data_IF_920182571233
#
_entry.id   IF_920182571233
#
_cell.length_a   1.000
_cell.length_b   1.000
_cell.length_c   1.000
_cell.angle_alpha   90.00
_cell.angle_beta   90.00
_cell.angle_gamma   90.00
#
_symmetry.space_group_name_H-M   'P 1'
#
loop_
_entity.id
_entity.type
_entity.pdbx_description
1 polymer ?
#
# COMPACT_ATOMS: atom_id res chain seq x y z
N UNK A 1 3.81 14.53 6.38
CA UNK A 1 3.01 15.22 6.88
C UNK A 1 3.21 16.71 6.72
N UNK A 2 3.84 17.67 6.89
CA UNK A 2 4.17 18.86 6.84
C UNK A 2 3.62 19.48 4.76
N UNK A 3 4.80 18.68 4.47
CA UNK A 3 5.12 18.74 2.68
C UNK A 3 3.15 18.38 1.93
N UNK A 4 2.74 17.83 2.56
CA UNK A 4 1.62 16.64 2.42
C UNK A 4 0.25 17.44 2.28
N UNK A 5 0.00 18.35 3.54
CA UNK A 5 -1.22 18.99 3.85
C UNK A 5 -0.67 20.84 3.39
N UNK A 6 0.73 20.75 2.73
CA UNK A 6 0.68 22.56 2.11
C UNK A 6 0.14 22.17 0.57
N UNK A 7 0.59 20.59 -0.19
CA UNK A 7 -0.15 20.35 -1.68
C UNK A 7 -1.74 20.42 -1.03
N UNK A 8 -2.45 19.81 -0.29
CA UNK A 8 -3.30 19.46 -0.52
C UNK A 8 -4.41 20.77 -0.47
N UNK A 9 -3.76 21.65 0.76
CA UNK A 9 -4.51 22.70 0.85
C UNK A 9 -3.95 23.97 -0.29
N UNK A 10 -2.77 23.72 -1.38
CA UNK A 10 -2.72 24.31 -2.56
C UNK A 10 -3.65 23.90 -3.30
N UNK A 11 -4.79 22.51 -3.27
CA UNK A 11 -5.65 22.09 -4.48
C UNK A 11 -4.64 21.42 -5.20
N UNK A 12 -3.27 20.43 -4.75
CA UNK A 12 -2.66 19.34 -5.47
C UNK A 12 -2.23 18.54 -4.72
N UNK A 13 -2.79 17.27 -5.42
CA UNK A 13 -2.92 16.33 -4.60
C UNK A 13 -1.28 15.55 -3.99
N UNK A 14 -1.48 15.12 -2.81
CA UNK A 14 0.31 15.23 -2.23
C UNK A 14 -0.12 13.59 -2.11
N UNK A 15 1.05 12.72 -1.74
CA UNK A 15 1.62 11.37 -2.34
C UNK A 15 0.38 10.63 -0.70
N UNK A 16 0.03 11.64 0.48
CA UNK A 16 -0.87 11.23 1.24
C UNK A 16 0.10 10.42 2.26
N UNK A 17 1.40 10.09 2.20
CA UNK A 17 2.32 9.02 2.69
C UNK A 17 2.68 10.10 4.13
N UNK A 18 3.08 9.57 5.55
CA UNK A 18 3.90 10.35 6.10
C UNK A 18 5.36 10.05 5.29
N UNK A 19 5.80 9.41 5.11
CA UNK A 19 7.29 8.81 4.62
C UNK A 19 7.39 9.98 3.36
N UNK A 20 9.00 10.59 3.77
CA UNK A 20 9.33 11.51 2.91
C UNK A 20 9.42 10.93 1.38
N UNK A 21 10.58 9.61 1.33
CA UNK A 21 10.65 8.65 0.12
C UNK A 21 9.65 8.30 -1.04
N UNK A 22 7.83 8.95 0.00
CA UNK A 22 7.07 8.86 -1.65
C UNK A 22 6.87 9.73 -2.29
N UNK A 23 7.97 11.09 -2.04
CA UNK A 23 8.05 11.94 -3.14
C UNK A 23 8.74 11.69 -4.30
N UNK A 24 9.73 10.63 -4.19
CA UNK A 24 10.71 10.12 -4.81
C UNK A 24 9.46 9.64 -6.59
N UNK A 25 8.11 9.43 -6.46
CA UNK A 25 7.78 8.93 -7.38
C UNK A 25 6.74 10.06 -7.60
N UNK A 26 6.84 11.16 -7.33
CA UNK A 26 5.65 12.41 -7.14
C UNK A 26 6.00 13.11 -7.80
N UNK A 27 5.02 13.65 -9.05
CA UNK A 27 5.31 14.73 -9.80
C UNK A 27 6.12 14.48 -11.06
N UNK A 28 7.06 15.45 -11.69
CA UNK A 28 7.96 15.07 -12.58
C UNK A 28 9.26 16.07 -11.91
N UNK A 29 10.37 14.88 -12.29
CA UNK A 29 11.88 14.90 -11.60
C UNK A 29 12.48 16.09 -12.55
N UNK A 30 12.83 16.85 -11.55
CA UNK A 30 13.72 17.88 -12.01
C UNK A 30 15.12 17.85 -12.10
N UNK A 31 15.96 17.59 -13.34
CA UNK A 31 17.18 18.05 -13.67
C UNK A 31 17.89 18.91 -12.21
N UNK A 32 17.13 19.80 -12.47
CA UNK A 32 17.83 21.27 -11.97
C UNK A 32 17.06 21.64 -10.73
N UNK A 33 17.36 21.92 -9.48
CA UNK A 33 16.45 22.44 -8.25
C UNK A 33 16.02 23.53 -8.60
N UNK A 34 14.88 24.18 -8.44
CA UNK A 34 14.17 25.31 -8.48
C UNK A 34 13.45 25.82 -7.15
N UNK A 35 13.43 26.69 -6.30
CA UNK A 35 12.69 27.54 -5.38
C UNK A 35 10.91 26.87 -5.61
N UNK A 36 10.63 26.57 -4.33
CA UNK A 36 9.32 25.64 -4.55
C UNK A 36 9.52 24.59 -5.02
N UNK A 37 10.06 23.83 -5.62
CA UNK A 37 10.33 22.68 -5.65
C UNK A 37 10.21 21.66 -4.50
N UNK A 38 9.82 20.46 -4.91
CA UNK A 38 9.63 19.50 -3.44
C UNK A 38 10.91 18.97 -3.31
N UNK A 39 12.08 18.65 -2.60
CA UNK A 39 13.06 18.10 -2.43
C UNK A 39 13.06 16.58 -1.18
N UNK A 40 13.65 15.69 -1.49
CA UNK A 40 13.78 14.08 -0.77
C UNK A 40 15.28 14.59 -0.47
N UNK A 41 15.44 14.14 0.87
CA UNK A 41 16.88 14.17 1.01
C UNK A 41 16.85 12.59 2.37
N UNK A 42 17.95 12.17 1.95
CA UNK A 42 18.54 11.14 2.70
C UNK A 42 18.91 11.04 4.47
N UNK A 43 18.03 10.13 4.73
CA UNK A 43 18.68 10.50 6.37
C UNK A 43 19.20 9.36 6.99
N UNK A 44 20.54 9.40 7.32
CA UNK A 44 21.67 8.47 7.42
C UNK A 44 21.55 7.45 6.09
N UNK A 45 22.16 6.42 6.55
CA UNK A 45 22.61 5.40 5.50
C UNK A 45 21.41 4.06 5.14
N UNK A 46 20.29 4.24 6.05
CA UNK A 46 18.51 3.43 5.51
C UNK A 46 18.32 4.34 4.49
N UNK A 47 18.01 3.16 3.26
CA UNK A 47 17.68 4.00 2.15
C UNK A 47 15.51 3.65 2.17
N UNK A 48 15.13 3.59 3.11
CA UNK A 48 13.80 3.79 3.10
C UNK A 48 13.59 5.12 4.16
N UNK A 49 14.61 5.70 5.00
CA UNK A 49 14.42 6.99 5.87
C UNK A 49 14.71 8.23 4.86
N UNK A 50 14.54 9.48 5.13
CA UNK A 50 14.18 10.50 4.60
C UNK A 50 14.11 11.75 5.04
N UNK A 51 14.09 12.83 4.26
CA UNK A 51 13.32 14.10 4.75
C UNK A 51 12.85 14.82 3.51
N UNK A 52 11.28 15.55 3.99
CA UNK A 52 11.26 16.04 2.65
C UNK A 52 10.75 17.70 2.93
N UNK A 53 11.19 18.60 1.93
CA UNK A 53 10.70 20.13 2.25
C UNK A 53 10.72 20.76 0.50
N UNK A 54 10.27 21.93 1.30
CA UNK A 54 10.04 22.84 -0.39
C UNK A 54 11.42 23.94 -0.49
N UNK A 55 12.31 23.68 -1.15
CA UNK A 55 13.03 24.36 -1.85
C UNK A 55 12.92 25.97 -1.67
N UNK A 56 13.76 27.03 -1.13
CA UNK A 56 13.30 28.65 -0.58
C UNK A 56 14.13 29.07 -1.18
N UNK A 57 15.53 28.48 -0.66
CA UNK A 57 16.99 28.71 -1.37
C UNK A 57 17.85 27.94 -1.73
N UNK A 58 18.94 28.26 -2.58
CA UNK A 58 19.70 27.48 -3.24
C UNK A 58 21.17 28.27 -3.29
N UNK A 59 22.05 27.79 -2.44
CA UNK A 59 23.46 28.52 -2.98
C UNK A 59 24.20 26.64 -3.36
N UNK A 60 25.79 27.57 -3.79
CA UNK A 60 26.77 26.13 -4.07
C UNK A 60 27.25 24.51 -3.31
N UNK A 61 26.77 25.07 -1.96
CA UNK A 61 26.94 23.95 -1.51
C UNK A 61 25.75 23.45 -0.87
N UNK A 62 24.86 24.31 -0.62
CA UNK A 62 23.68 23.62 0.39
C UNK A 62 21.72 24.12 -0.59
N UNK A 63 21.62 23.25 -0.10
CA UNK A 63 19.96 23.47 -0.24
C UNK A 63 19.01 24.29 0.70
N UNK A 64 18.63 25.00 0.47
CA UNK A 64 17.56 25.84 1.58
C UNK A 64 16.54 25.20 1.76
N UNK A 65 15.63 24.53 2.66
CA UNK A 65 14.42 23.43 2.74
C UNK A 65 13.48 24.27 3.77
N UNK A 66 12.65 24.61 3.56
CA UNK A 66 11.37 24.68 4.62
C UNK A 66 10.67 23.48 4.82
N UNK A 67 10.44 22.33 5.69
CA UNK A 67 9.70 21.84 5.71
C UNK A 67 9.71 21.36 7.52
N UNK A 68 8.99 20.97 8.26
CA UNK A 68 7.93 20.09 8.91
C UNK A 68 9.26 19.04 9.98
N UNK A 69 8.60 18.60 11.04
CA UNK A 69 8.96 18.19 12.38
C UNK A 69 10.74 18.30 12.19
N UNK A 70 11.30 19.53 11.85
CA UNK A 70 12.34 19.93 12.35
C UNK A 70 12.60 20.30 13.39
N UNK A 71 13.14 19.28 14.41
CA UNK A 71 13.25 19.71 15.84
C UNK A 71 11.76 20.09 16.17
N UNK A 72 10.73 19.68 15.98
CA UNK A 72 9.51 19.43 16.26
C UNK A 72 8.95 20.67 16.06
N UNK A 73 9.72 21.61 14.94
CA UNK A 73 9.12 22.71 14.46
C UNK A 73 8.59 22.50 12.41
N UNK A 74 8.22 23.49 12.17
CA UNK A 74 8.11 23.68 10.59
C UNK A 74 9.09 25.10 11.10
N UNK A 75 10.26 25.10 10.12
CA UNK A 75 11.66 25.74 9.63
C UNK A 75 12.18 25.72 8.45
N UNK A 76 12.76 27.11 8.19
CA UNK A 76 14.07 27.16 7.06
C UNK A 76 15.13 26.31 7.43
N UNK A 77 15.69 25.52 6.96
CA UNK A 77 17.47 24.93 7.22
C UNK A 77 17.96 24.58 6.10
N UNK A 78 19.33 24.91 5.63
CA UNK A 78 20.05 24.54 5.08
C UNK A 78 20.41 23.13 5.33
N UNK A 79 20.80 22.19 4.11
CA UNK A 79 21.09 21.00 4.17
C UNK A 79 22.05 20.78 2.70
N UNK A 80 22.86 19.85 3.03
CA UNK A 80 24.35 19.70 2.05
C UNK A 80 23.57 19.14 0.96
N UNK A 81 23.80 19.73 -0.65
CA UNK A 81 23.56 18.89 -1.72
C UNK A 81 23.83 17.68 -2.05
N UNK A 82 24.54 16.79 -1.36
CA UNK A 82 25.17 15.61 -1.39
C UNK A 82 23.75 14.78 -0.50
N UNK A 83 23.07 14.95 0.23
CA UNK A 83 22.03 14.75 0.75
C UNK A 83 20.16 14.36 -0.09
N UNK A 84 20.78 14.90 -1.21
CA UNK A 84 19.27 15.31 -2.22
C UNK A 84 19.51 14.58 -2.73
N UNK A 85 18.27 13.20 -2.90
CA UNK A 85 18.30 12.02 -3.46
C UNK A 85 17.00 12.21 -5.00
N UNK A 86 16.37 13.53 -4.70
CA UNK A 86 15.56 13.76 -5.62
C UNK A 86 14.80 15.22 -5.39
N UNK A 87 14.62 15.81 -6.58
CA UNK A 87 13.87 17.08 -6.81
C UNK A 87 12.93 17.00 -7.89
N UNK A 88 11.63 17.24 -7.21
CA UNK A 88 10.11 16.82 -8.15
C UNK A 88 9.77 18.37 -7.40
N UNK A 89 8.76 18.33 -9.09
CA UNK A 89 7.82 19.74 -9.43
C UNK A 89 6.08 18.83 -9.85
N UNK A 90 5.10 19.53 -9.23
CA UNK A 90 4.03 19.10 -10.18
C UNK A 90 3.94 19.41 -11.04
N UNK A 91 3.49 17.94 -11.94
CA UNK A 91 3.56 17.96 -13.27
C UNK A 91 2.90 19.00 -13.97
N UNK A 92 2.69 19.53 -15.19
CA UNK A 92 2.64 20.87 -15.86
C UNK A 92 0.76 20.21 -16.11
N UNK A 93 0.57 18.94 -16.33
CA UNK A 93 -0.81 17.99 -16.60
C UNK A 93 -1.48 18.07 -15.32
N UNK A 94 -1.00 18.49 -13.95
CA UNK A 94 -1.87 18.28 -12.96
C UNK A 94 -2.52 19.63 -12.60
N UNK A 95 -3.02 20.47 -13.25
CA UNK A 95 -3.76 21.06 -13.58
C UNK A 95 -5.59 20.12 -13.85
N UNK A 96 -5.73 19.12 -13.90
CA UNK A 96 -6.48 18.06 -13.75
C UNK A 96 -7.58 18.01 -12.72
N UNK A 97 -8.38 18.32 -12.77
CA UNK A 97 -9.12 18.44 -11.61
C UNK A 97 -9.31 16.45 -11.35
N UNK A 98 -9.82 16.08 -9.86
CA UNK A 98 -9.15 15.46 -9.39
C UNK A 98 -9.59 13.69 -10.41
N UNK A 99 -8.44 13.02 -10.52
CA UNK A 99 -8.51 11.65 -11.42
C UNK A 99 -9.73 11.04 -10.60
N UNK A 100 -10.86 10.76 -11.41
CA UNK A 100 -11.81 9.69 -11.13
C UNK A 100 -12.89 10.05 -10.24
N UNK A 101 -14.34 10.25 -10.29
CA UNK A 101 -14.88 10.29 -9.14
C UNK A 101 -14.88 9.32 -8.26
N UNK A 102 -14.17 10.05 -6.99
CA UNK A 102 -14.24 9.18 -5.85
C UNK A 102 -15.54 9.08 -5.32
N UNK A 103 -15.86 7.24 -5.40
CA UNK A 103 -17.12 7.28 -5.27
C UNK A 103 -18.36 8.10 -4.19
N UNK A 104 -19.20 8.46 -4.86
CA UNK A 104 -19.97 10.18 -4.11
C UNK A 104 -19.85 9.72 -2.47
N UNK A 105 -19.20 10.98 -1.93
CA UNK A 105 -18.93 11.09 -0.64
C UNK A 105 -20.32 10.12 0.52
N UNK A 106 -21.44 10.65 -0.06
CA UNK A 106 -22.39 9.45 0.57
C UNK A 106 -22.35 8.05 0.78
N UNK A 107 -21.83 7.45 -0.42
CA UNK A 107 -21.60 6.18 -0.49
C UNK A 107 -20.08 5.20 0.47
N UNK A 108 -19.34 6.63 0.34
CA UNK A 108 -18.21 5.73 1.44
C UNK A 108 -18.88 6.39 2.88
N UNK A 109 -19.83 7.23 3.22
CA UNK A 109 -20.48 7.61 4.51
C UNK A 109 -21.18 5.84 5.23
N UNK A 110 -21.88 5.98 3.59
CA UNK A 110 -23.19 4.81 4.31
C UNK A 110 -22.42 3.19 4.29
N UNK A 111 -20.98 3.08 3.76
CA UNK A 111 -20.44 1.94 3.93
C UNK A 111 -19.50 2.26 4.86
N UNK A 112 -19.22 3.53 5.76
CA UNK A 112 -18.58 3.53 7.21
C UNK A 112 -19.61 3.21 7.66
N UNK A 113 -21.13 3.83 7.95
CA UNK A 113 -22.17 3.55 9.27
C UNK A 113 -22.60 2.00 9.26
N UNK A 114 -22.27 1.42 8.29
CA UNK A 114 -22.47 -0.28 8.02
C UNK A 114 -21.15 -0.97 8.47
N UNK A 115 -19.78 -0.74 8.08
CA UNK A 115 -18.94 -0.83 8.82
C UNK A 115 -18.84 -0.90 10.33
N UNK A 116 -19.10 0.41 10.64
CA UNK A 116 -19.32 1.13 12.26
C UNK A 116 -20.19 0.11 12.94
N UNK A 117 -21.53 0.04 12.44
CA UNK A 117 -22.77 -1.17 12.91
C UNK A 117 -22.09 -2.24 13.15
N UNK A 118 -21.40 -2.76 11.94
CA UNK A 118 -21.22 -4.20 12.40
C UNK A 118 -19.71 -4.20 13.86
N UNK A 119 -18.78 -3.42 13.80
CA UNK A 119 -17.83 -3.60 14.58
C UNK A 119 -18.26 -3.20 16.32
N UNK A 120 -19.39 -2.53 16.25
CA UNK A 120 -19.23 -1.91 17.42
C UNK A 120 -20.67 -3.52 18.25
N UNK A 121 -21.00 -3.97 16.98
CA UNK A 121 -21.90 -5.23 17.74
C UNK A 121 -21.02 -6.11 17.88
N UNK A 122 -19.96 -6.46 17.21
CA UNK A 122 -18.63 -7.40 17.33
C UNK A 122 -17.70 -7.16 18.72
N UNK A 123 -17.71 -5.25 19.33
CA UNK A 123 -16.37 -5.38 20.16
C UNK A 123 -17.97 -5.44 21.76
N UNK A 124 -18.76 -4.97 21.52
CA UNK A 124 -19.73 -5.25 22.75
C UNK A 124 -20.08 -4.47 23.18
N UNK A 125 -20.19 -4.51 24.85
CA UNK A 125 -20.83 -3.28 25.98
C UNK A 125 -19.98 -2.40 26.67
N UNK A 126 -20.14 -1.96 27.31
CA UNK A 126 -19.35 -1.35 28.74
C UNK A 126 -18.37 -2.35 29.57
N UNK A 127 -17.10 -2.96 29.30
CA UNK A 127 -16.61 -3.44 29.99
C UNK A 127 -15.76 -2.58 31.03
N UNK A 128 -15.59 -3.10 32.36
CA UNK A 128 -14.73 -2.89 33.48
C UNK A 128 -14.31 -4.31 34.11
N UNK A 129 -13.66 -4.91 33.51
CA UNK A 129 -12.85 -5.83 34.31
C UNK A 129 -11.51 -5.51 34.94
N UNK A 130 -11.50 -5.67 36.44
CA UNK A 130 -10.60 -4.73 37.69
C UNK A 130 -8.83 -5.59 36.94
N UNK A 131 -9.05 -5.83 36.11
CA UNK A 131 -7.53 -7.11 35.33
C UNK A 131 -7.10 -6.31 33.99
N UNK A 132 -8.19 -5.74 33.22
CA UNK A 132 -8.05 -6.00 31.93
C UNK A 132 -7.08 -4.45 31.87
N UNK A 133 -5.91 -4.64 31.13
CA UNK A 133 -4.57 -3.76 31.08
C UNK A 133 -4.91 -2.50 30.16
N UNK A 134 -6.04 -2.54 29.55
CA UNK A 134 -6.68 -1.32 28.91
C UNK A 134 -7.74 -0.55 29.72
N UNK A 135 -7.73 -0.94 31.20
CA UNK A 135 -8.45 -0.07 32.07
C UNK A 135 -10.49 0.19 31.86
N UNK A 136 -10.92 0.62 31.99
CA UNK A 136 -12.29 0.64 31.60
C UNK A 136 -12.94 1.13 29.85
N UNK A 137 -13.68 0.78 29.41
CA UNK A 137 -13.93 0.45 27.77
C UNK A 137 -15.25 0.62 28.00
N UNK A 138 -15.73 1.42 26.96
CA UNK A 138 -16.94 1.61 26.44
C UNK A 138 -17.20 1.57 24.57
N UNK A 139 -17.54 0.69 24.30
CA UNK A 139 -17.74 0.83 22.70
C UNK A 139 -16.34 0.38 21.89
N UNK A 140 -15.73 -0.36 22.36
CA UNK A 140 -14.26 -0.61 22.02
C UNK A 140 -13.57 0.65 22.01
N UNK A 141 -13.53 2.03 22.99
CA UNK A 141 -12.85 2.81 23.32
C UNK A 141 -12.46 3.01 25.15
N UNK A 142 -10.89 2.58 25.00
CA UNK A 142 -10.21 2.45 26.15
C UNK A 142 -10.39 4.16 26.78
N UNK A 143 -10.39 4.54 27.95
CA UNK A 143 -10.40 5.66 28.51
C UNK A 143 -8.66 6.48 28.67
N UNK A 144 -8.02 5.75 28.27
CA UNK A 144 -6.58 6.18 27.86
C UNK A 144 -7.16 6.99 26.67
N UNK A 145 -7.75 6.09 25.54
CA UNK A 145 -7.88 6.88 24.09
C UNK A 145 -8.88 7.76 23.86
N UNK A 146 -9.71 7.72 25.15
CA UNK A 146 -10.99 8.89 24.88
C UNK A 146 -9.83 10.11 25.98
N UNK A 147 -9.31 10.03 26.53
CA UNK A 147 -8.65 11.28 27.05
C UNK A 147 -7.89 11.99 26.01
N UNK A 148 -7.35 10.93 25.25
CA UNK A 148 -6.35 11.57 24.27
C UNK A 148 -6.94 12.30 22.92
N UNK A 149 -7.76 11.65 22.92
CA UNK A 149 -8.94 12.14 22.03
C UNK A 149 -8.95 13.85 22.13
N UNK A 150 -9.63 13.88 23.86
CA UNK A 150 -9.93 15.26 24.62
C UNK A 150 -8.47 16.05 24.49
N UNK A 151 -7.68 15.33 23.98
CA UNK A 151 -6.38 16.43 24.63
C UNK A 151 -6.22 16.80 26.71
N UNK A 152 -6.61 15.79 26.91
CA UNK A 152 -6.14 16.47 28.50
C UNK A 152 -4.84 14.82 28.93
N UNK A 153 -4.85 15.56 29.63
CA UNK A 153 -3.83 13.93 30.33
C UNK A 153 -4.62 13.50 31.74
N UNK A 154 -4.54 12.25 31.77
CA UNK A 154 -5.50 11.69 32.88
C UNK A 154 -4.74 11.71 34.47
N UNK A 155 -5.23 12.34 34.96
CA UNK A 155 -4.80 12.34 36.64
C UNK A 155 -5.71 11.34 37.43
N UNK A 156 -5.05 11.09 38.93
CA UNK A 156 -5.81 10.34 40.01
C UNK A 156 -7.07 11.48 40.12
N UNK A 157 -7.00 12.76 40.16
CA UNK A 157 -8.05 13.95 40.48
C UNK A 157 -9.05 13.80 39.09
N UNK A 158 -8.70 13.88 38.05
CA UNK A 158 -9.87 13.64 36.90
C UNK A 158 -10.25 11.84 36.65
N UNK A 159 -9.99 11.11 36.98
CA UNK A 159 -9.72 9.55 36.18
C UNK A 159 -11.16 9.54 36.81
N UNK A 160 -12.21 9.44 38.01
CA UNK A 160 -13.71 9.27 38.35
C UNK A 160 -14.25 10.12 37.21
N UNK A 161 -13.79 11.35 37.15
CA UNK A 161 -14.87 12.08 35.95
C UNK A 161 -14.87 11.65 34.61
N UNK A 162 -13.65 11.50 33.95
CA UNK A 162 -13.07 11.13 32.90
C UNK A 162 -14.26 9.81 32.58
N UNK A 163 -14.04 8.53 33.51
CA UNK A 163 -14.58 7.64 33.22
C UNK A 163 -15.98 7.44 33.23
N UNK A 164 -16.66 8.55 34.35
CA UNK A 164 -18.07 8.39 34.03
C UNK A 164 -18.91 9.07 32.61
N UNK A 165 -17.59 9.91 32.23
CA UNK A 165 -18.00 10.76 30.56
C UNK A 165 -17.71 9.55 29.92
N UNK A 166 -16.55 8.72 30.10
CA UNK A 166 -16.40 7.41 29.13
C UNK A 166 -17.92 6.41 29.31
N UNK A 167 -18.30 6.18 30.17
CA UNK A 167 -19.76 5.70 30.12
C UNK A 167 -20.61 6.16 29.50
N UNK A 168 -20.91 7.65 29.84
CA UNK A 168 -21.47 8.43 28.85
C UNK A 168 -21.50 8.57 27.60
N UNK A 169 -19.95 8.58 26.62
CA UNK A 169 -19.96 8.90 25.76
C UNK A 169 -20.73 8.83 24.62
N UNK A 170 -21.08 9.83 24.02
CA UNK A 170 -22.31 10.80 22.78
C UNK A 170 -21.65 9.71 21.63
N UNK A 171 -22.60 9.07 21.12
CA UNK A 171 -23.09 8.38 19.68
C UNK A 171 -21.94 9.20 18.81
N UNK A 172 -22.33 10.66 18.49
CA UNK A 172 -21.34 11.22 17.73
C UNK A 172 -19.80 11.34 17.99
N UNK A 173 -19.49 11.34 19.50
CA UNK A 173 -17.92 11.01 19.73
C UNK A 173 -17.60 9.82 19.27
N UNK A 174 -18.19 8.59 19.42
CA UNK A 174 -18.26 7.67 19.03
C UNK A 174 -17.50 7.32 17.58
N UNK A 175 -18.58 7.28 16.53
CA UNK A 175 -18.34 7.37 15.55
C UNK A 175 -17.27 8.73 15.06
N UNK A 176 -17.07 9.57 15.32
CA UNK A 176 -16.18 10.52 15.07
C UNK A 176 -14.38 9.59 15.37
N UNK A 177 -14.75 9.48 16.42
CA UNK A 177 -12.87 9.00 17.23
C UNK A 177 -12.50 7.55 16.04
N UNK A 178 -13.71 6.79 15.68
CA UNK A 178 -14.28 5.80 14.77
C UNK A 178 -13.35 5.80 13.03
N UNK A 179 -14.44 6.51 12.96
CA UNK A 179 -14.19 7.52 11.83
C UNK A 179 -12.52 8.68 11.07
N UNK A 180 -12.26 8.60 12.20
CA UNK A 180 -10.72 9.28 12.25
C UNK A 180 -9.37 9.00 12.27
N UNK A 181 -9.73 8.01 13.53
CA UNK A 181 -8.04 7.58 13.88
C UNK A 181 -8.10 5.85 13.17
N UNK A 182 -9.31 5.08 12.49
CA UNK A 182 -9.32 3.92 12.10
C UNK A 182 -9.75 3.89 10.67
N UNK A 183 -10.87 4.64 9.89
CA UNK A 183 -11.49 4.46 8.89
C UNK A 183 -10.59 5.46 7.78
N UNK A 184 -10.80 6.53 8.21
CA UNK A 184 -9.27 7.53 7.66
C UNK A 184 -7.91 7.35 7.63
N UNK A 185 -7.13 6.65 8.73
CA UNK A 185 -6.25 6.42 9.03
C UNK A 185 -6.13 5.54 8.04
N UNK A 186 -6.66 4.28 8.46
CA UNK A 186 -6.39 2.85 7.71
C UNK A 186 -7.01 3.06 5.92
N UNK A 187 -6.60 4.42 5.70
CA UNK A 187 -7.45 4.48 3.78
C UNK A 187 -8.55 4.11 3.29
N UNK A 188 -9.09 3.25 4.16
CA UNK A 188 -10.75 2.93 4.05
C UNK A 188 -11.53 3.47 2.65
N UNK A 189 -11.73 4.63 3.08
CA UNK A 189 -12.64 5.63 1.77
C UNK A 189 -11.94 4.97 0.15
N UNK A 190 -10.72 5.11 -0.12
CA UNK A 190 -9.57 4.49 -1.07
C UNK A 190 -9.72 3.00 -1.50
N UNK A 191 -10.67 2.34 -0.82
CA UNK A 191 -10.57 0.51 -0.91
C UNK A 191 -12.20 0.25 -1.79
N UNK A 192 -12.20 -0.96 -2.50
CA UNK A 192 -13.79 -1.45 -2.65
C UNK A 192 -14.56 -1.28 -1.58
N UNK A 193 -15.89 -0.95 -1.29
CA UNK A 193 -16.58 -1.23 -0.50
C UNK A 193 -16.87 -2.20 0.56
N UNK A 194 -16.64 -3.95 -0.36
CA UNK A 194 -17.05 -4.95 0.86
C UNK A 194 -15.21 -4.97 1.08
N UNK A 195 -14.29 -4.40 0.80
CA UNK A 195 -12.86 -4.68 1.21
C UNK A 195 -12.78 -3.21 2.13
N UNK A 196 -13.29 -1.99 2.27
CA UNK A 196 -13.33 -0.96 3.14
C UNK A 196 -13.60 -1.75 4.55
N UNK A 197 -15.33 -2.33 4.34
CA UNK A 197 -15.84 -2.50 5.48
C UNK A 197 -14.68 -3.77 6.31
N UNK A 198 -13.91 -4.96 5.71
CA UNK A 198 -13.12 -6.02 5.78
C UNK A 198 -12.25 -5.47 6.86
N UNK A 199 -11.45 -4.37 5.97
CA UNK A 199 -10.43 -3.45 6.23
C UNK A 199 -10.50 -2.85 7.40
N UNK A 200 -11.53 -2.19 7.77
CA UNK A 200 -11.94 -1.52 8.84
C UNK A 200 -11.76 -1.99 10.49
N UNK A 201 -12.74 -3.06 10.21
CA UNK A 201 -13.02 -4.29 11.60
C UNK A 201 -11.17 -4.72 11.73
N UNK A 202 -10.74 -5.14 10.80
CA UNK A 202 -8.99 -5.66 10.62
C UNK A 202 -8.40 -4.24 11.73
N UNK A 203 -8.45 -2.79 11.18
CA UNK A 203 -8.25 -1.58 11.56
C UNK A 203 -8.29 -1.10 12.76
N UNK A 204 -9.32 -1.41 13.65
CA UNK A 204 -9.63 -1.38 14.38
C UNK A 204 -9.02 -2.58 15.59
N UNK A 205 -9.37 -4.46 15.17
CA UNK A 205 -8.69 -5.07 16.13
C UNK A 205 -7.82 -5.13 16.22
N UNK A 206 -6.86 -4.92 14.76
CA UNK A 206 -5.56 -5.37 14.62
C UNK A 206 -4.40 -3.87 14.46
N UNK A 207 -4.82 -3.15 14.35
CA UNK A 207 -4.38 -1.74 14.55
C UNK A 207 -4.38 -1.27 13.16
N UNK A 208 -4.40 -0.12 12.72
CA UNK A 208 -4.09 0.24 11.22
C UNK A 208 -2.75 -0.02 10.95
N UNK A 209 -1.53 -0.56 11.19
CA UNK A 209 -0.59 -0.27 10.52
C UNK A 209 -0.79 -2.15 10.39
N UNK A 210 -1.20 -2.75 11.39
CA UNK A 210 -1.14 -4.21 11.04
C UNK A 210 -2.29 -4.96 10.31
N UNK A 211 -3.66 -3.85 10.16
CA UNK A 211 -4.28 -4.31 9.16
C UNK A 211 -3.71 -4.20 7.81
N UNK A 212 -2.86 -3.17 7.70
CA UNK A 212 -2.16 -2.10 6.03
C UNK A 212 -1.27 -3.71 5.94
N UNK A 213 -0.30 -3.95 6.90
CA UNK A 213 0.84 -5.07 6.22
C UNK A 213 -0.37 -6.32 6.11
N UNK A 214 -1.21 -7.10 6.46
CA UNK A 214 -2.44 -7.93 5.85
C UNK A 214 -2.96 -8.21 5.33
N UNK A 215 -3.37 -6.90 4.41
CA UNK A 215 -3.96 -6.40 3.40
C UNK A 215 -2.72 -6.82 2.01
N UNK A 216 -1.27 -6.11 2.22
CA UNK A 216 -0.46 -5.89 1.49
C UNK A 216 -0.09 -7.80 1.53
N UNK A 217 0.28 -8.51 2.29
CA UNK A 217 0.38 -9.83 2.34
C UNK A 217 -0.64 -10.46 1.03
N UNK A 218 -1.93 -9.54 1.55
CA UNK A 218 -3.09 -10.72 1.04
C UNK A 218 -3.40 -10.08 -1.58
N UNK A 219 -2.50 -8.84 -1.19
CA UNK A 219 -2.21 -8.73 -2.25
C UNK A 219 -1.10 -8.66 -2.83
N UNK A 220 0.12 -8.92 -2.01
CA UNK A 220 1.15 -9.19 -3.00
C UNK A 220 2.35 -7.81 -2.87
N UNK A 221 2.05 -6.71 -2.14
CA UNK A 221 2.58 -5.72 -1.93
C UNK A 221 3.21 -5.56 -1.52
N UNK A 222 4.32 -4.96 -1.35
CA UNK A 222 5.78 -4.60 0.07
C UNK A 222 4.78 -4.16 1.49
N UNK A 223 5.41 -5.08 2.23
CA UNK A 223 4.92 -4.76 3.60
C UNK A 223 5.27 -3.93 4.37
N UNK A 224 5.13 -2.74 4.15
CA UNK A 224 5.43 -1.95 5.19
C UNK A 224 4.31 -0.98 6.13
N UNK A 225 3.57 -1.51 5.69
CA UNK A 225 1.94 -1.09 6.88
C UNK A 225 1.51 0.42 6.45
N UNK A 226 1.66 0.85 5.49
CA UNK A 226 1.20 2.13 4.40
C UNK A 226 0.65 1.44 3.45
N UNK A 227 -0.81 2.02 3.27
CA UNK A 227 -1.84 2.22 2.35
C UNK A 227 -1.82 3.33 1.24
N UNK A 228 -0.55 3.13 0.48
CA UNK A 228 -0.20 3.68 -0.89
C UNK A 228 -0.29 3.98 -2.32
N UNK A 229 -0.20 4.79 -2.73
CA UNK A 229 -0.51 4.23 -4.61
C UNK A 229 0.09 3.00 -4.71
N UNK A 230 1.22 2.19 -4.24
CA UNK A 230 1.37 0.67 -5.15
C UNK A 230 0.63 0.05 -4.18
N UNK A 231 0.01 -0.25 -3.12
CA UNK A 231 -0.79 -0.69 -2.19
C UNK A 231 -2.24 -0.70 -2.96
N UNK A 232 -2.55 0.21 -3.30
CA UNK A 232 -4.24 0.45 -3.76
C UNK A 232 -4.00 -0.29 -5.61
N UNK A 233 -3.21 0.38 -6.51
CA UNK A 233 -2.82 -0.53 -7.19
C UNK A 233 -2.60 -2.33 -7.68
N UNK A 234 -1.98 -2.37 -6.32
CA UNK A 234 -2.25 -3.97 -6.06
C UNK A 234 -3.42 -4.32 -5.67
N UNK A 235 -4.14 -3.94 -4.92
CA UNK A 235 -5.35 -4.04 -4.58
C UNK A 235 -6.41 -4.19 -5.92
N UNK A 236 -6.26 -2.91 -7.27
CA UNK A 236 -6.84 -3.00 -8.11
C UNK A 236 -6.78 -4.23 -9.38
N UNK A 237 -5.43 -4.37 -9.30
CA UNK A 237 -5.18 -5.92 -9.75
C UNK A 237 -5.91 -7.12 -10.01
N UNK A 238 -6.55 -7.30 -8.32
CA UNK A 238 -7.06 -8.65 -8.24
C UNK A 238 -8.79 -8.40 -8.30
N UNK A 239 -9.93 -9.59 -8.66
CA UNK A 239 -10.98 -9.66 -7.72
C UNK A 239 -11.17 -9.07 -6.34
N UNK A 240 -12.33 -8.18 -6.45
CA UNK A 240 -12.39 -7.96 -4.81
C UNK A 240 -12.96 -9.33 -3.92
N UNK A 241 -13.60 -10.04 -4.29
CA UNK A 241 -13.84 -11.41 -3.85
C UNK A 241 -12.42 -12.39 -3.52
N UNK A 242 -11.83 -12.49 -4.65
CA UNK A 242 -10.40 -12.60 -4.11
C UNK A 242 -9.33 -12.29 -3.30
N UNK A 243 -9.41 -10.86 -3.35
CA UNK A 243 -8.78 -10.56 -2.27
C UNK A 243 -8.86 -10.37 -0.82
N UNK A 244 -10.75 -10.40 -0.52
CA UNK A 244 -11.19 -10.87 0.62
C UNK A 244 -10.97 -12.20 1.07
N UNK A 245 -10.91 -13.13 0.11
CA UNK A 245 -11.05 -14.50 -0.11
C UNK A 245 -9.17 -14.56 0.61
N UNK A 246 -8.61 -14.16 0.48
CA UNK A 246 -6.73 -14.04 0.82
C UNK A 246 -6.60 -13.02 1.88
N UNK A 247 -6.88 -12.00 2.39
CA UNK A 247 -6.83 -11.22 3.51
C UNK A 247 -7.72 -12.31 4.68
N UNK A 248 -8.96 -12.75 4.34
CA UNK A 248 -9.26 -13.18 5.75
C UNK A 248 -8.41 -14.73 5.91
N UNK A 249 -7.71 -15.00 4.50
CA UNK A 249 -6.81 -16.06 5.14
C UNK A 249 -5.67 -16.13 6.12
N UNK A 250 -5.02 -14.51 5.71
CA UNK A 250 -4.08 -14.09 6.39
C UNK A 250 -4.19 -13.59 7.83
N UNK A 251 -5.45 -13.18 7.78
CA UNK A 251 -5.97 -12.65 8.93
C UNK A 251 -6.00 -13.74 9.94
N UNK A 252 -6.83 -15.12 9.42
CA UNK A 252 -7.14 -16.33 9.96
C UNK A 252 -5.71 -16.94 10.70
N UNK A 253 -4.99 -17.11 9.91
CA UNK A 253 -3.54 -17.50 10.12
C UNK A 253 -2.76 -16.76 11.04
N UNK A 254 -2.83 -15.41 11.22
CA UNK A 254 -2.63 -14.27 12.01
C UNK A 254 -2.78 -14.50 13.90
N UNK A 255 -4.14 -14.68 13.33
CA UNK A 255 -5.21 -15.41 14.98
C UNK A 255 -4.74 -16.59 15.55
N UNK A 256 -4.64 -17.88 14.56
CA UNK A 256 -3.99 -18.62 14.76
C UNK A 256 -2.83 -18.84 15.38
N UNK A 257 -1.87 -17.99 15.03
CA UNK A 257 -0.64 -17.69 15.45
C UNK A 257 -0.27 -17.06 17.34
N UNK A 258 -1.52 -16.40 17.63
CA UNK A 258 -1.82 -16.24 19.01
C UNK A 258 -1.15 -16.86 19.99
N UNK A 259 -0.15 -16.60 21.22
CA UNK A 259 -0.51 -17.43 21.98
C UNK A 259 -1.92 -17.72 23.08
N UNK A 260 -2.64 -17.03 23.07
CA UNK A 260 -3.76 -16.82 23.49
C UNK A 260 -4.99 -17.61 22.91
N UNK A 261 -4.55 -18.14 21.21
CA UNK A 261 -5.59 -18.83 20.46
C UNK A 261 -6.60 -19.85 20.89
N UNK A 262 -6.08 -20.51 21.85
CA UNK A 262 -6.61 -21.54 22.36
C UNK A 262 -7.74 -21.34 22.97
N UNK A 263 -7.75 -19.83 23.89
CA UNK A 263 -8.81 -19.66 24.61
C UNK A 263 -9.87 -19.26 23.96
N UNK A 264 -9.81 -17.96 23.01
CA UNK A 264 -10.42 -16.71 22.32
C UNK A 264 -10.60 -17.44 21.00
N UNK A 265 -9.97 -18.16 20.03
CA UNK A 265 -9.69 -18.38 18.90
C UNK A 265 -10.81 -19.04 17.92
N UNK A 266 -12.22 -19.23 18.53
CA UNK A 266 -13.29 -19.49 18.24
C UNK A 266 -14.16 -18.54 18.06
N UNK A 267 -13.71 -17.47 18.41
CA UNK A 267 -14.32 -16.03 18.79
C UNK A 267 -14.08 -15.51 17.40
N UNK A 268 -12.60 -15.32 17.05
CA UNK A 268 -11.53 -14.33 16.81
C UNK A 268 -12.27 -15.02 14.94
N UNK A 269 -12.72 -16.23 14.83
CA UNK A 269 -12.36 -16.95 13.64
C UNK A 269 -13.80 -16.85 13.27
N UNK A 270 -14.73 -16.69 13.97
CA UNK A 270 -16.39 -16.33 14.15
C UNK A 270 -16.29 -14.59 13.16
N UNK A 271 -15.02 -13.88 13.97
CA UNK A 271 -15.71 -12.72 13.70
C UNK A 271 -15.13 -12.38 12.81
N UNK A 272 -14.10 -12.90 11.73
CA UNK A 272 -13.30 -13.64 10.27
C UNK A 272 -14.62 -13.70 9.50
N UNK A 273 -15.27 -14.68 9.36
CA UNK A 273 -16.20 -15.48 9.16
C UNK A 273 -17.55 -14.62 8.60
N UNK A 274 -17.82 -14.03 10.10
CA UNK A 274 -18.84 -13.33 9.74
C UNK A 274 -18.93 -11.88 8.82
N UNK A 275 -17.91 -10.77 9.28
CA UNK A 275 -17.02 -9.58 8.81
C UNK A 275 -16.78 -10.22 7.10
N UNK A 276 -16.17 -11.35 6.29
CA UNK A 276 -16.26 -11.63 5.23
C UNK A 276 -17.48 -12.06 4.28
N UNK A 277 -18.69 -12.50 5.28
CA UNK A 277 -20.17 -12.75 4.50
C UNK A 277 -20.54 -11.35 4.37
N UNK A 278 -20.17 -10.37 5.21
CA UNK A 278 -20.97 -8.91 5.21
C UNK A 278 -20.13 -8.23 4.19
N UNK A 279 -19.02 -8.50 4.25
CA UNK A 279 -18.73 -8.06 2.88
C UNK A 279 -18.40 -8.27 1.42
N UNK A 280 -18.80 -9.37 1.14
CA UNK A 280 -19.47 -10.04 -0.12
C UNK A 280 -20.77 -9.50 -0.19
N UNK A 281 -21.45 -9.13 0.97
CA UNK A 281 -22.64 -8.80 0.53
C UNK A 281 -23.23 -7.60 0.17
N UNK A 282 -22.08 -6.85 0.96
CA UNK A 282 -21.90 -5.14 0.64
C UNK A 282 -21.18 -4.99 -1.05
N UNK A 283 -20.61 -5.31 -1.44
CA UNK A 283 -19.66 -5.80 -2.60
C UNK A 283 -20.65 -6.29 -3.75
N UNK A 284 -21.49 -7.11 -3.60
CA UNK A 284 -22.46 -7.42 -4.77
C UNK A 284 -23.88 -6.62 -4.70
N UNK A 285 -23.91 -5.76 -3.49
CA UNK A 285 -25.08 -5.12 -3.28
C UNK A 285 -24.56 -3.26 -3.87
N UNK A 286 -23.39 -2.83 -3.69
CA UNK A 286 -22.70 -1.67 -4.10
C UNK A 286 -21.36 -1.84 -4.90
N UNK A 287 -21.55 -2.85 -5.92
CA UNK A 287 -20.62 -3.17 -6.91
C UNK A 287 -19.34 -1.59 -6.76
N UNK A 288 -17.93 -1.66 -6.95
CA UNK A 288 -17.28 -0.19 -7.05
C UNK A 288 -17.77 0.59 -9.03
N UNK A 289 -18.65 1.58 -8.83
CA UNK A 289 -18.60 2.57 -9.47
C UNK A 289 -17.26 2.58 -10.74
N UNK A 290 -17.50 1.64 -11.83
CA UNK A 290 -16.56 1.55 -12.96
C UNK A 290 -15.78 2.26 -13.40
N UNK A 291 -14.14 2.72 -12.96
CA UNK A 291 -13.66 3.85 -13.77
C UNK A 291 -13.35 3.79 -14.96
N UNK A 292 -13.78 4.91 -15.49
CA UNK A 292 -13.80 5.04 -17.01
C UNK A 292 -12.86 4.29 -17.79
N UNK A 293 -13.58 3.15 -18.57
CA UNK A 293 -12.47 2.80 -20.18
C UNK A 293 -11.82 3.82 -20.55
N UNK A 294 -10.75 3.56 -20.61
CA UNK A 294 -10.33 4.70 -21.71
C UNK A 294 -10.70 4.44 -22.86
N UNK A 295 -11.50 5.69 -23.45
CA UNK A 295 -11.99 6.15 -24.87
C UNK A 295 -11.16 5.26 -25.66
N UNK A 296 -11.40 4.01 -25.78
CA UNK A 296 -10.94 3.43 -27.57
C UNK A 296 -10.73 5.24 -28.47
N UNK A 297 -9.45 4.81 -29.60
CA UNK A 297 -9.59 6.14 -30.79
C UNK A 297 -11.08 5.75 -30.75
N UNK A 298 -11.76 6.67 -31.79
CA UNK A 298 -12.68 6.82 -32.32
C UNK A 298 -12.05 6.61 -33.77
N UNK A 299 -12.80 5.79 -34.15
CA UNK A 299 -12.13 5.23 -35.52
C UNK A 299 -12.59 6.19 -36.73
N UNK A 300 -11.61 6.53 -37.14
CA UNK A 300 -11.79 7.18 -38.85
C UNK A 300 -12.19 6.29 -39.85
N UNK A 301 -13.26 6.92 -40.50
CA UNK A 301 -13.55 6.14 -41.83
C UNK A 301 -12.32 6.48 -42.91
N UNK A 302 -11.88 5.19 -43.62
CA UNK A 302 -11.77 5.15 -44.71
C UNK A 302 -11.70 3.55 -45.21
N UNK A 303 -12.47 3.36 -46.58
CA UNK A 303 -11.86 2.03 -47.01
C UNK A 303 -10.63 2.05 -47.16
N UNK A 304 -9.89 0.70 -47.61
CA UNK A 304 -10.95 -0.50 -48.41
C UNK A 304 -10.25 -2.19 -48.18
N UNK A 305 -10.87 -2.79 -48.44
CA UNK A 305 -10.17 -4.37 -48.51
C UNK A 305 -8.81 -4.73 -47.93
N UNK A 306 -8.65 -5.97 -46.98
CA UNK A 306 -8.19 -6.83 -46.60
C UNK A 306 -8.62 -7.86 -45.47
N UNK A 307 -9.00 -9.33 -46.14
CA UNK A 307 -9.49 -10.02 -45.33
C UNK A 307 -8.28 -9.85 -43.69
N UNK A 308 -8.81 -10.21 -42.73
CA UNK A 308 -7.98 -10.41 -41.41
C UNK A 308 -7.29 -11.70 -41.05
N UNK A 309 -5.92 -11.73 -41.22
CA UNK A 309 -5.53 -12.32 -40.70
C UNK A 309 -4.93 -12.19 -38.89
N UNK A 310 -5.36 -13.02 -38.06
CA UNK A 310 -5.41 -13.07 -36.64
C UNK A 310 -4.32 -12.16 -35.92
N UNK A 311 -4.75 -11.12 -35.12
CA UNK A 311 -3.55 -10.24 -34.77
C UNK A 311 -2.88 -11.03 -34.00
N UNK A 312 -1.15 -11.23 -33.88
CA UNK A 312 -0.25 -11.96 -33.09
C UNK A 312 -0.78 -11.26 -31.53
N UNK A 313 -0.53 -12.10 -30.58
CA UNK A 313 -0.88 -11.79 -29.14
C UNK A 313 0.21 -10.87 -28.46
N UNK A 314 0.00 -9.45 -28.79
CA UNK A 314 0.54 -8.46 -27.66
C UNK A 314 1.75 -8.92 -26.49
N UNK A 315 2.57 -9.37 -26.75
CA UNK A 315 3.69 -9.81 -25.20
C UNK A 315 3.96 -8.66 -24.98
N UNK A 316 4.09 -8.66 -23.90
CA UNK A 316 4.49 -7.74 -22.36
C UNK A 316 5.29 -7.08 -22.36
N UNK A 317 6.35 -7.74 -23.17
CA UNK A 317 7.60 -6.19 -23.57
C UNK A 317 8.15 -5.58 -23.99
N UNK A 318 7.28 -5.27 -24.85
CA UNK A 318 6.86 -3.63 -25.24
C UNK A 318 6.85 -2.58 -24.42
N UNK A 319 6.87 -2.66 -22.78
CA UNK A 319 6.82 -1.71 -22.15
C UNK A 319 8.15 -1.03 -21.73
N UNK A 320 8.19 0.20 -22.32
CA UNK A 320 9.85 0.91 -21.94
C UNK A 320 10.62 0.89 -20.69
N UNK A 321 9.18 0.53 -19.71
CA UNK A 321 9.94 0.11 -18.26
C UNK A 321 10.60 -0.99 -17.69
N UNK A 322 9.93 -1.86 -18.84
CA UNK A 322 10.18 -3.53 -18.33
C UNK A 322 11.61 -3.57 -19.31
N UNK A 323 11.93 -2.74 -20.80
CA UNK A 323 13.20 -2.94 -21.19
C UNK A 323 14.22 -1.80 -20.58
N UNK A 324 13.88 -0.98 -19.88
CA UNK A 324 15.12 -0.29 -18.96
C UNK A 324 15.08 -0.91 -17.72
N UNK A 325 14.43 -1.85 -17.16
CA UNK A 325 14.44 -2.67 -15.99
C UNK A 325 15.43 -3.57 -16.38
N UNK A 326 15.30 -4.44 -17.22
CA UNK A 326 16.16 -5.58 -18.43
C UNK A 326 17.54 -4.65 -18.55
N UNK A 327 17.69 -3.77 -18.89
CA UNK A 327 18.94 -3.46 -19.47
C UNK A 327 19.46 -2.78 -18.15
N UNK A 328 19.39 -2.30 -17.53
CA UNK A 328 19.78 -2.24 -15.88
C UNK A 328 20.44 -2.84 -15.13
N UNK A 329 19.33 -4.07 -14.48
CA UNK A 329 19.65 -5.85 -14.60
C UNK A 329 20.81 -6.19 -14.92
N UNK A 330 20.88 -6.36 -16.62
CA UNK A 330 22.05 -6.87 -17.22
C UNK A 330 23.55 -5.96 -17.25
N UNK A 331 23.31 -4.54 -17.17
CA UNK A 331 24.44 -3.99 -16.47
C UNK A 331 25.19 -3.63 -15.69
N UNK A 332 24.45 -4.17 -14.92
CA UNK A 332 24.49 -4.17 -12.82
C UNK A 332 25.27 -5.71 -12.64
N UNK A 333 24.64 -6.82 -13.36
CA UNK A 333 25.70 -7.81 -13.28
C UNK A 333 25.81 -8.37 -13.91
N UNK A 334 27.11 -8.32 -15.31
CA UNK A 334 27.69 -8.49 -16.26
C UNK A 334 28.79 -8.04 -15.59
N UNK A 335 29.07 -7.38 -15.28
CA UNK A 335 30.60 -6.48 -14.92
C UNK A 335 31.07 -7.38 -14.01
N UNK A 336 30.22 -7.87 -13.28
CA UNK A 336 30.20 -8.51 -11.76
C UNK A 336 30.42 -10.02 -12.08
N UNK A 337 29.95 -10.66 -12.83
CA UNK A 337 29.84 -12.28 -12.88
C UNK A 337 30.68 -12.31 -14.62
N UNK A 338 30.99 -11.42 -15.13
CA UNK A 338 31.69 -11.87 -16.40
C UNK A 338 32.90 -12.58 -16.34
N UNK A 339 33.78 -12.09 -15.72
CA UNK A 339 35.34 -12.63 -15.00
C UNK A 339 34.72 -13.84 -14.31
N UNK A 340 33.88 -13.99 -13.86
CA UNK A 340 33.92 -15.57 -13.10
C UNK A 340 33.20 -16.68 -13.93
N UNK A 341 32.26 -16.01 -15.01
CA UNK A 341 31.67 -17.39 -16.08
C UNK A 341 33.22 -16.74 -17.23
N UNK A 342 34.08 -16.42 -17.37
CA UNK A 342 35.12 -16.35 -18.49
C UNK A 342 34.85 -15.55 -19.56
N UNK A 343 33.94 -15.01 -19.73
CA UNK A 343 32.99 -13.92 -20.60
C UNK A 343 33.63 -12.68 -20.94
N UNK A 344 34.83 -12.76 -21.72
CA UNK A 344 35.30 -11.23 -21.73
C UNK A 344 34.41 -10.52 -22.93
N UNK A 345 33.67 -9.17 -21.97
CA UNK A 345 33.21 -8.11 -22.54
C UNK A 345 33.62 -7.15 -23.36
N UNK A 346 33.76 -7.54 -24.75
CA UNK A 346 34.24 -6.62 -25.52
C UNK A 346 33.10 -5.46 -26.03
N UNK A 347 34.15 -4.34 -26.80
CA UNK A 347 32.86 -3.05 -27.45
C UNK A 347 32.25 -3.74 -28.11
N UNK A 348 32.92 -4.01 -29.07
CA UNK A 348 31.88 -5.05 -29.91
C UNK A 348 30.27 -5.85 -29.27
N UNK A 349 31.03 -6.29 -28.14
CA UNK A 349 29.44 -7.29 -27.58
C UNK A 349 28.88 -6.57 -27.38
N UNK A 350 28.81 -5.20 -26.52
CA UNK A 350 27.88 -4.22 -25.99
C UNK A 350 27.55 -3.22 -27.23
N UNK A 351 28.14 -2.69 -28.30
CA UNK A 351 27.32 -2.30 -29.19
C UNK A 351 26.49 -3.37 -30.03
N UNK A 352 26.48 -4.45 -30.08
CA UNK A 352 26.29 -5.64 -30.78
C UNK A 352 24.66 -6.07 -29.87
N UNK A 353 24.78 -6.00 -28.98
CA UNK A 353 23.59 -6.21 -27.49
C UNK A 353 23.11 -4.73 -27.97
N UNK A 354 23.39 -3.60 -27.61
CA UNK A 354 22.01 -2.69 -28.33
C UNK A 354 21.61 -2.34 -29.14
N UNK A 355 22.22 -3.15 -30.28
CA UNK A 355 21.24 -2.98 -31.77
C UNK A 355 20.12 -4.38 -31.81
N UNK A 356 20.14 -5.24 -31.24
CA UNK A 356 19.53 -6.49 -31.25
C UNK A 356 19.01 -6.89 -29.92
N UNK A 357 18.67 -6.11 -28.91
CA UNK A 357 18.58 -6.52 -27.74
C UNK A 357 16.90 -7.10 -28.24
N UNK A 358 16.20 -7.03 -28.55
CA UNK A 358 14.75 -8.22 -28.57
C UNK A 358 14.97 -9.35 -29.01
N UNK A 359 15.92 -9.39 -29.51
CA UNK A 359 16.21 -10.93 -30.44
C UNK A 359 16.86 -11.59 -29.35
N UNK A 360 17.87 -10.93 -28.24
CA UNK A 360 19.00 -11.21 -27.34
C UNK A 360 18.23 -11.41 -26.50
N UNK A 361 16.84 -11.12 -25.86
CA UNK A 361 15.82 -11.04 -25.26
C UNK A 361 15.02 -12.24 -25.07
N UNK A 362 14.99 -12.35 -26.21
CA UNK A 362 14.40 -13.86 -26.60
C UNK A 362 15.09 -15.10 -26.20
N UNK A 363 16.33 -14.98 -26.58
CA UNK A 363 16.90 -16.25 -26.70
C UNK A 363 17.90 -16.16 -25.32
N UNK A 364 17.84 -15.47 -24.30
CA UNK A 364 17.74 -15.60 -23.06
C UNK A 364 16.73 -15.87 -22.23
N UNK A 365 15.52 -15.68 -22.45
CA UNK A 365 14.80 -16.13 -22.54
C UNK A 365 14.13 -17.75 -21.80
N UNK A 366 15.08 -17.83 -23.34
CA UNK A 366 14.94 -19.58 -24.23
C UNK A 366 15.95 -20.56 -22.97
N UNK A 367 16.62 -19.59 -22.76
CA UNK A 367 17.85 -20.17 -21.84
C UNK A 367 17.42 -20.66 -20.02
N UNK A 368 17.17 -19.35 -19.82
CA UNK A 368 16.51 -19.16 -18.06
C UNK A 368 15.15 -20.31 -18.32
N UNK A 369 14.10 -20.42 -19.63
CA UNK A 369 13.51 -21.45 -19.40
C UNK A 369 14.00 -23.28 -18.96
N UNK A 370 14.99 -23.16 -19.98
CA UNK A 370 15.75 -23.97 -20.05
C UNK A 370 16.37 -24.45 -18.82
N UNK A 371 17.15 -23.84 -18.22
CA UNK A 371 17.80 -23.75 -16.49
C UNK A 371 16.79 -24.05 -15.97
N UNK A 372 15.45 -23.70 -15.64
CA UNK A 372 14.72 -23.90 -14.89
C UNK A 372 13.80 -25.50 -15.34
N UNK A 373 14.05 -25.47 -16.76
CA UNK A 373 13.21 -27.15 -16.78
C UNK A 373 14.19 -27.94 -16.31
N UNK A 374 15.45 -27.82 -16.55
CA UNK A 374 16.80 -28.87 -15.73
C UNK A 374 16.92 -28.26 -14.53
N UNK A 375 16.62 -27.51 -13.75
CA UNK A 375 16.57 -27.25 -12.47
C UNK A 375 15.52 -28.27 -11.84
N UNK A 376 14.08 -27.84 -12.42
CA UNK A 376 12.91 -28.37 -12.11
C UNK A 376 13.16 -30.17 -12.05
N UNK A 377 13.81 -30.48 -13.26
CA UNK A 377 14.22 -31.81 -13.61
C UNK A 377 15.25 -32.95 -12.73
N UNK A 378 16.12 -31.78 -12.04
CA UNK A 378 17.36 -32.43 -10.85
C UNK A 378 16.78 -32.10 -9.59
N UNK A 379 15.10 -31.90 -8.99
CA UNK A 379 14.52 -31.85 -7.87
C UNK A 379 13.99 -32.80 -8.15
N UNK A 380 13.40 -33.62 -8.56
CA UNK A 380 12.46 -34.50 -8.94
C UNK A 380 13.00 -35.97 -8.90
N UNK A 381 14.51 -36.31 -7.89
CA UNK A 381 15.24 -37.21 -8.28
C UNK A 381 14.85 -37.94 -6.67
N UNK A 382 13.51 -38.17 -5.75
CA UNK A 382 13.27 -38.61 -4.82
C UNK A 382 12.02 -39.68 -5.92
N UNK A 383 12.67 -41.18 -5.61
CA UNK A 383 11.75 -41.96 -6.30
C UNK A 383 10.57 -42.13 -5.23
N UNK A 384 9.21 -42.45 -5.91
CA UNK A 384 8.20 -42.56 -5.32
C UNK A 384 8.07 -44.01 -4.70
N UNK A 385 8.18 -44.02 -3.02
CA UNK A 385 8.31 -44.68 -2.13
C UNK A 385 6.63 -45.40 -1.94
N UNK A 386 6.57 -46.92 -2.40
CA UNK A 386 4.90 -47.69 -2.72
C UNK A 386 4.92 -48.13 -0.98
N UNK A 387 4.16 -46.92 -0.42
CA UNK A 387 3.30 -47.59 0.96
C UNK A 387 2.72 -48.79 0.71
N UNK A 388 3.14 -49.96 1.51
CA UNK A 388 2.23 -51.71 1.53
C UNK A 388 1.36 -51.20 2.95
N UNK A 389 -0.06 -50.98 2.32
CA UNK A 389 -1.29 -51.10 3.14
C UNK A 389 -1.46 -52.61 3.62
N UNK A 390 -1.11 -53.07 4.41
CA UNK A 390 -2.00 -54.23 4.78
C UNK A 390 -3.12 -54.10 5.56
N UNK A 391 -3.90 -54.61 4.71
CA UNK A 391 -5.40 -54.66 5.13
C UNK A 391 -5.32 -56.06 6.14
N UNK A 392 -5.78 -55.84 7.55
CA UNK A 392 -6.51 -56.91 8.74
C UNK A 392 -7.74 -57.08 8.53
N UNK A 393 -8.11 -58.60 7.72
CA UNK A 393 -9.28 -59.07 7.88
C UNK A 393 -9.83 -59.11 9.60
#
# INVERSE_FOLDING_TARGET
AFVGACLERAGVGSTRSLMARSYLAWGEALAEPRTGAITVLSRGDDPSLGHVGFIVGLTASDIVLLAGNQGDAVSVQAFPRSRVVGVRWPSSAAATPPSAPKPPLQATDAVFERALTHVLEMEGGYDEDPYDPGGPTNLGITLGEFVRDKGVELTSDNFAAMKAELKAIPRATVRRIYHENYWQAAACPELPPGLALFHFDAAVNQGVAGAARMLQQAVGADIDGEIGPLTLAAVASYPVEETLAAYADVRRRRYRSLPTFWRFGRGWLSRVDTTLALAGEIDRSMPPLVPPQPKGPKPMPTDTDQTPALPDAKWWGNSMTIQGIIITTLSTVLPVLGPVLGLNITAELVHQLGDNVVTFAQAAGGLIGTIMAVYGRLRTSTPLERRQVTLSM
#
